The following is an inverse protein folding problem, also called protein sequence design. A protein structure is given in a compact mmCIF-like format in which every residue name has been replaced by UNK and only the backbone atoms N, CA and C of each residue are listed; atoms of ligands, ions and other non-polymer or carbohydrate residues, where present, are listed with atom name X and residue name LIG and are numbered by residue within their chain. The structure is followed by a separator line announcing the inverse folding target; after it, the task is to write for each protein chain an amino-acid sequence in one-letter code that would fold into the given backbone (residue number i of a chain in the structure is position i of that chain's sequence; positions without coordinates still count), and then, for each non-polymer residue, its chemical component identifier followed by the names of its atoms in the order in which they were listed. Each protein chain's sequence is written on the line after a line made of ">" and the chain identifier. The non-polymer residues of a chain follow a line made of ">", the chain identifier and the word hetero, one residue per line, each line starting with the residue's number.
data_IF_490815943597
#
_entry.id   IF_490815943597
#
_cell.length_a   1.000
_cell.length_b   1.000
_cell.length_c   1.000
_cell.angle_alpha   90.00
_cell.angle_beta   90.00
_cell.angle_gamma   90.00
#
_symmetry.space_group_name_H-M   'P 1'
#
loop_
_entity.id
_entity.type
_entity.pdbx_description
1 polymer ?
#
# COMPACT_ATOMS: atom_id res chain seq x y z
N UNK A 1 -23.57 1.04 -1.21
CA UNK A 1 -22.50 1.06 -1.42
C UNK A 1 -22.04 -0.58 -1.48
N UNK A 2 -21.13 -0.75 -2.80
CA UNK A 2 -21.21 -1.86 -3.18
C UNK A 2 -19.99 -2.48 -1.90
N UNK A 3 -20.68 -3.51 -2.19
CA UNK A 3 -19.98 -4.81 -1.03
C UNK A 3 -18.54 -5.20 -1.88
N UNK A 4 -17.52 -5.17 -0.88
CA UNK A 4 -16.68 -5.62 -1.23
C UNK A 4 -16.07 -6.90 -0.46
N UNK A 5 -15.24 -8.34 -1.01
CA UNK A 5 -14.76 -8.84 -0.16
C UNK A 5 -13.95 -8.66 0.69
N UNK A 6 -13.71 -9.55 1.90
CA UNK A 6 -12.81 -9.23 2.97
C UNK A 6 -11.32 -9.22 2.43
N UNK A 7 -10.94 -8.03 3.18
CA UNK A 7 -9.43 -7.93 2.93
C UNK A 7 -8.54 -7.66 3.92
N UNK A 8 -6.85 -8.07 3.44
CA UNK A 8 -6.23 -7.78 4.29
C UNK A 8 -5.26 -6.79 3.44
N UNK A 9 -4.67 -5.68 4.33
CA UNK A 9 -3.99 -5.02 3.31
C UNK A 9 -2.54 -4.62 3.86
N UNK A 10 -1.58 -4.98 3.72
CA UNK A 10 -0.05 -4.42 3.93
C UNK A 10 0.60 -3.68 3.45
N UNK A 11 1.08 -2.76 3.85
CA UNK A 11 2.49 -2.08 2.93
C UNK A 11 3.46 -2.61 3.16
N UNK A 12 3.93 -2.62 2.12
CA UNK A 12 5.52 -3.07 2.19
C UNK A 12 6.23 -2.29 3.40
N UNK A 13 7.32 -3.25 3.58
CA UNK A 13 8.31 -2.61 4.81
C UNK A 13 9.93 -1.51 4.38
N UNK A 14 10.10 -1.23 5.57
CA UNK A 14 10.81 0.03 5.31
C UNK A 14 11.96 0.00 3.79
N UNK A 15 12.43 0.79 3.12
CA UNK A 15 13.05 0.52 2.28
C UNK A 15 14.23 1.56 2.30
N UNK A 16 15.65 1.74 1.84
CA UNK A 16 16.82 2.70 2.29
C UNK A 16 15.92 3.45 1.49
N UNK A 17 15.45 4.03 0.69
CA UNK A 17 15.05 5.35 0.53
C UNK A 17 13.91 5.70 1.11
N UNK A 18 13.29 4.78 1.52
CA UNK A 18 12.40 5.48 3.02
C UNK A 18 12.91 6.01 3.74
N UNK A 19 14.09 5.26 4.53
CA UNK A 19 15.04 5.79 5.23
C UNK A 19 15.78 7.01 5.17
N UNK A 20 16.06 7.11 4.06
CA UNK A 20 16.29 8.54 3.32
C UNK A 20 15.55 9.65 2.82
N UNK A 21 14.17 9.14 3.25
CA UNK A 21 12.66 9.69 2.71
C UNK A 21 12.75 10.64 1.44
N UNK A 22 13.30 9.66 0.37
CA UNK A 22 12.92 9.67 -0.80
C UNK A 22 11.29 9.17 -1.68
N UNK A 23 11.02 9.95 -2.57
CA UNK A 23 9.76 9.70 -3.68
C UNK A 23 10.67 8.39 -4.32
N UNK A 24 9.74 7.27 -4.26
CA UNK A 24 10.11 6.16 -5.05
C UNK A 24 9.71 5.83 -6.16
N UNK A 25 7.66 6.04 -6.64
CA UNK A 25 7.05 5.72 -7.51
C UNK A 25 7.27 5.23 -8.20
N UNK A 26 7.63 4.68 -9.39
CA UNK A 26 8.28 2.99 -10.17
C UNK A 26 9.78 2.66 -9.78
N UNK A 27 10.31 3.16 -9.32
CA UNK A 27 11.69 2.58 -8.58
C UNK A 27 11.58 2.01 -7.51
N UNK A 28 12.64 1.26 -7.26
CA UNK A 28 12.90 -0.03 -6.06
C UNK A 28 13.98 0.49 -5.41
N UNK A 29 13.76 0.27 -4.11
CA UNK A 29 15.11 0.18 -3.32
C UNK A 29 15.01 -1.22 -2.10
N UNK A 30 16.29 -1.48 -2.10
CA UNK A 30 16.10 -2.52 -1.09
C UNK A 30 14.88 -2.62 0.34
N UNK A 31 14.52 -3.57 0.78
CA UNK A 31 14.14 -3.46 2.62
C UNK A 31 15.45 -3.59 3.57
N UNK A 32 15.02 -2.31 4.08
CA UNK A 32 16.13 -2.44 5.94
C UNK A 32 16.21 -3.57 6.31
N UNK A 33 16.85 -3.55 7.43
CA UNK A 33 16.50 -4.66 8.51
C UNK A 33 15.11 -4.39 9.34
N UNK A 34 14.88 -3.19 9.38
CA UNK A 34 13.66 -3.21 9.66
C UNK A 34 12.50 -3.07 9.09
N UNK A 35 12.51 -3.36 7.99
CA UNK A 35 11.60 -3.28 6.56
C UNK A 35 11.50 -5.41 6.72
N UNK A 36 12.48 -5.74 7.14
CA UNK A 36 12.07 -7.11 7.22
C UNK A 36 11.94 -7.65 8.27
N UNK A 37 11.93 -7.13 9.31
CA UNK A 37 11.65 -7.05 10.71
C UNK A 37 9.69 -6.56 10.59
N UNK A 38 9.38 -5.89 9.96
CA UNK A 38 8.39 -4.95 9.78
C UNK A 38 7.00 -6.38 9.20
N UNK A 39 7.88 -6.79 7.50
CA UNK A 39 7.57 -7.58 7.11
C UNK A 39 7.12 -8.94 8.19
N UNK A 40 8.34 -9.79 9.28
CA UNK A 40 7.89 -10.77 9.93
C UNK A 40 7.21 -10.00 11.15
N UNK A 41 6.66 -8.86 11.32
CA UNK A 41 5.54 -8.89 12.69
C UNK A 41 4.31 -8.57 11.38
N UNK A 42 4.13 -8.53 10.23
CA UNK A 42 2.81 -8.68 9.27
C UNK A 42 2.63 -9.95 9.32
N UNK A 43 3.24 -10.92 9.39
CA UNK A 43 3.43 -12.77 9.52
C UNK A 43 2.75 -12.77 10.70
N UNK A 44 3.35 -12.78 11.50
CA UNK A 44 2.70 -12.69 13.31
C UNK A 44 1.61 -12.35 13.42
N UNK A 45 1.11 -11.43 12.64
CA UNK A 45 -0.36 -11.22 12.35
C UNK A 45 -1.37 -12.01 11.84
N UNK A 46 -0.72 -12.23 10.61
CA UNK A 46 -1.65 -12.94 9.93
C UNK A 46 -1.88 -14.21 10.22
N UNK A 47 -1.20 -14.91 10.86
CA UNK A 47 -0.68 -16.66 11.27
C UNK A 47 -1.69 -16.73 12.66
N UNK A 48 -2.56 -15.91 12.61
CA UNK A 48 -3.30 -15.95 13.85
C UNK A 48 -4.72 -15.76 13.53
N UNK A 49 -4.87 -15.93 11.89
CA UNK A 49 -6.06 -15.14 10.82
C UNK A 49 -5.95 -16.76 10.36
N UNK A 50 -7.47 -17.06 9.75
CA UNK A 50 -7.93 -18.07 8.98
C UNK A 50 -7.91 -17.82 7.81
N UNK A 51 -7.02 -17.95 6.48
CA UNK A 51 -6.62 -17.52 5.59
C UNK A 51 -6.95 -18.89 4.19
N UNK A 52 -8.10 -19.10 4.61
CA UNK A 52 -8.68 -20.33 3.75
C UNK A 52 -9.47 -19.70 2.32
N UNK A 53 -9.69 -19.98 1.49
CA UNK A 53 -9.98 -18.78 0.64
C UNK A 53 -9.46 -17.57 0.06
N UNK A 54 -9.11 -17.55 0.59
CA UNK A 54 -7.81 -15.67 0.53
C UNK A 54 -7.04 -16.03 -0.99
N UNK A 55 -7.16 -15.02 -1.61
CA UNK A 55 -5.98 -15.33 -3.06
C UNK A 55 -4.98 -14.47 -1.97
N UNK A 56 -3.67 -14.57 -2.76
CA UNK A 56 -2.30 -13.49 -2.05
C UNK A 56 -2.31 -12.67 -3.13
N UNK A 57 -2.40 -11.21 -3.22
CA UNK A 57 -2.01 -10.55 -4.58
C UNK A 57 -0.62 -9.54 -4.25
N UNK A 58 -0.07 -9.02 -4.54
CA UNK A 58 1.04 -8.34 -4.53
C UNK A 58 1.21 -7.29 -5.69
N UNK A 59 1.82 -6.20 -5.07
CA UNK A 59 2.32 -5.38 -6.60
C UNK A 59 3.93 -6.04 -6.91
N UNK A 60 3.87 -5.74 -8.08
CA UNK A 60 4.98 -6.37 -8.43
C UNK A 60 6.53 -5.64 -8.34
N UNK A 61 6.06 -4.73 -8.08
CA UNK A 61 7.38 -3.76 -6.97
C UNK A 61 8.23 -4.54 -6.03
N UNK A 62 9.62 -4.77 -6.87
CA UNK A 62 10.48 -6.24 -5.53
C UNK A 62 10.58 -5.73 -4.12
N UNK A 63 10.11 -4.32 -3.39
CA UNK A 63 9.93 -4.07 -1.97
C UNK A 63 8.87 -4.74 -1.26
N UNK A 64 7.36 -4.19 -2.19
CA UNK A 64 6.60 -4.99 -1.97
C UNK A 64 6.15 -6.92 -1.97
N UNK A 65 6.79 -6.91 -3.41
CA UNK A 65 6.80 -8.70 -3.46
C UNK A 65 7.87 -9.71 -2.42
N UNK A 66 9.09 -8.71 -2.06
CA UNK A 66 9.84 -9.09 -1.02
C UNK A 66 9.35 -9.15 0.27
N UNK A 67 8.44 -8.08 0.88
CA UNK A 67 7.74 -7.94 1.90
C UNK A 67 7.06 -9.20 2.00
N UNK A 68 6.33 -9.68 0.53
CA UNK A 68 4.72 -10.66 0.61
C UNK A 68 5.63 -11.77 1.29
N UNK A 69 6.92 -12.21 0.23
CA UNK A 69 7.34 -13.60 0.56
C UNK A 69 7.60 -13.70 1.96
N UNK A 70 7.73 -13.25 3.09
CA UNK A 70 8.43 -12.81 4.47
C UNK A 70 6.75 -12.82 4.92
N UNK A 71 6.00 -11.87 4.48
CA UNK A 71 4.95 -12.05 5.49
C UNK A 71 3.81 -13.01 5.11
N UNK A 72 4.19 -13.46 4.21
CA UNK A 72 2.81 -15.07 3.68
C UNK A 72 3.39 -16.13 3.86
N UNK A 73 4.99 -16.29 4.32
CA UNK A 73 5.39 -17.37 4.07
C UNK A 73 4.99 -18.75 4.79
N UNK A 74 4.65 -19.55 4.04
CA UNK A 74 3.83 -20.82 4.85
C UNK A 74 1.96 -20.69 5.24
N UNK A 75 1.73 -19.15 5.01
CA UNK A 75 0.19 -18.52 5.14
C UNK A 75 -0.93 -19.02 3.77
N UNK A 76 0.18 -19.24 3.00
CA UNK A 76 -0.61 -19.07 1.52
C UNK A 76 0.26 -20.45 0.48
N UNK A 77 -0.81 -20.92 -0.54
CA UNK A 77 -0.59 -22.03 -1.63
C UNK A 77 0.48 -21.05 -2.26
N UNK A 78 0.51 -19.64 -2.31
CA UNK A 78 1.19 -18.78 -3.81
C UNK A 78 0.34 -17.58 -3.47
N UNK A 79 1.66 -16.89 -4.28
CA UNK A 79 1.62 -15.40 -4.49
C UNK A 79 1.71 -14.82 -5.73
N UNK A 80 0.81 -14.43 -6.25
CA UNK A 80 0.57 -13.62 -7.39
C UNK A 80 0.52 -12.24 -7.63
N UNK A 81 1.09 -11.35 -8.95
CA UNK A 81 1.25 -10.38 -8.77
C UNK A 81 0.47 -9.44 -9.55
N UNK A 82 -0.22 -8.39 -9.20
CA UNK A 82 -1.26 -7.61 -10.05
C UNK A 82 -0.51 -6.03 -10.34
N UNK A 83 -0.44 -5.41 -11.36
CA UNK A 83 0.08 -3.81 -11.56
C UNK A 83 -1.18 -3.10 -10.93
N UNK A 84 -1.96 -3.44 -11.05
CA UNK A 84 -2.84 -2.49 -10.27
C UNK A 84 -2.36 -1.99 -8.73
N UNK A 85 -1.85 -2.95 -8.42
CA UNK A 85 -1.40 -2.63 -6.34
C UNK A 85 -0.18 -1.98 -6.41
N UNK A 86 0.65 -1.34 -8.15
CA UNK A 86 1.86 -0.55 -7.66
C UNK A 86 1.61 0.84 -7.07
N UNK A 87 2.62 1.47 -6.92
CA UNK A 87 2.57 2.53 -6.15
C UNK A 87 2.14 3.78 -7.13
N UNK A 88 1.56 4.74 -6.99
CA UNK A 88 1.19 5.88 -7.57
C UNK A 88 2.75 6.37 -8.14
N UNK A 89 2.61 6.33 -9.19
CA UNK A 89 3.64 7.45 -10.26
C UNK A 89 4.17 8.73 -9.69
N UNK A 90 5.21 8.88 -9.26
CA UNK A 90 5.58 10.21 -9.22
C UNK A 90 6.52 10.87 -10.35
N UNK A 91 6.39 10.40 -11.54
CA UNK A 91 6.94 10.97 -12.94
C UNK A 91 8.35 10.95 -12.82
N UNK A 92 9.18 12.88 -12.56
CA UNK A 92 10.48 12.75 -12.72
C UNK A 92 10.89 12.87 -11.11
N UNK A 93 9.66 12.93 -10.25
CA UNK A 93 10.02 13.41 -9.14
C UNK A 93 10.71 11.99 -8.28
N UNK A 94 10.51 10.83 -9.34
CA UNK A 94 10.98 9.07 -8.56
C UNK A 94 12.55 9.67 -8.87
N UNK A 95 12.80 9.43 -6.78
CA UNK A 95 14.60 8.83 -6.71
C UNK A 95 15.02 10.61 -5.93
N UNK A 96 13.93 11.92 -6.06
CA UNK A 96 14.33 12.41 -5.31
C UNK A 96 14.14 12.76 -4.05
N UNK A 97 14.67 13.71 -3.31
CA UNK A 97 14.51 13.77 -1.85
C UNK A 97 13.16 14.45 -1.49
N UNK A 98 12.45 14.04 -0.64
CA UNK A 98 10.87 15.05 -0.44
C UNK A 98 11.55 16.24 0.47
N UNK A 99 12.17 16.54 0.84
CA UNK A 99 13.16 17.85 1.38
C UNK A 99 12.98 19.01 0.12
N UNK A 100 14.00 18.47 -0.77
CA UNK A 100 13.90 19.41 -1.89
C UNK A 100 12.68 19.95 -3.00
N UNK A 101 11.56 18.61 -2.89
CA UNK A 101 10.73 18.81 -3.52
C UNK A 101 9.81 19.67 -3.19
N UNK A 102 9.93 19.70 -1.52
CA UNK A 102 8.69 20.77 -1.21
C UNK A 102 9.67 21.89 -0.49
N UNK A 103 10.67 22.19 -1.09
CA UNK A 103 11.30 23.48 -1.82
C UNK A 103 11.05 23.94 -2.59
N UNK A 104 11.14 23.42 -3.67
CA UNK A 104 10.33 23.39 -5.19
C UNK A 104 8.83 23.64 -5.36
N UNK A 105 8.21 23.65 -4.15
CA UNK A 105 6.53 23.48 -4.20
C UNK A 105 6.02 24.09 -3.18
N UNK A 106 6.60 25.43 -2.78
CA UNK A 106 6.31 26.38 -1.64
C UNK A 106 4.84 26.19 -1.06
N UNK A 107 4.22 26.21 -2.08
CA UNK A 107 2.77 26.53 -1.68
C UNK A 107 2.03 24.37 -1.64
N UNK A 108 2.51 23.95 -1.15
CA UNK A 108 2.20 22.53 -1.09
C UNK A 108 2.01 22.35 0.46
N UNK A 109 0.73 21.57 0.87
CA UNK A 109 0.59 22.04 2.10
C UNK A 109 1.70 20.89 3.19
N UNK A 110 2.01 19.65 2.49
CA UNK A 110 2.49 18.52 2.90
C UNK A 110 3.00 17.98 1.89
N UNK A 111 3.91 16.92 2.06
CA UNK A 111 4.85 15.82 1.11
C UNK A 111 3.71 14.99 0.51
N UNK A 112 2.26 14.90 0.88
CA UNK A 112 1.25 14.54 0.21
C UNK A 112 0.51 15.13 -0.82
N UNK A 113 0.46 16.25 -1.07
CA UNK A 113 0.27 17.29 -2.67
C UNK A 113 1.70 16.78 -3.08
N UNK A 114 2.96 16.48 -2.91
CA UNK A 114 3.78 16.20 -3.83
C UNK A 114 3.21 14.90 -5.34
N UNK A 115 2.66 14.02 -4.76
CA UNK A 115 2.04 12.98 -5.56
C UNK A 115 0.81 13.52 -6.38
N UNK A 116 0.31 14.42 -6.07
CA UNK A 116 -0.76 15.19 -7.41
C UNK A 116 0.01 15.77 -7.90
N UNK A 117 1.13 16.83 -7.68
CA UNK A 117 1.95 17.65 -8.28
C UNK A 117 3.46 17.63 -9.22
N UNK A 118 3.44 15.83 -9.11
CA UNK A 118 4.23 15.39 -9.57
C UNK A 118 4.50 15.30 -11.48
N UNK A 119 5.21 16.34 -11.81
CA UNK A 119 5.46 16.50 -13.37
C UNK A 119 5.34 14.93 -14.06
N UNK A 120 4.62 14.64 -14.64
CA UNK A 120 4.22 12.86 -15.59
C UNK A 120 4.10 11.89 -14.61
N UNK A 121 3.53 12.45 -13.49
CA UNK A 121 2.74 11.35 -12.32
C UNK A 121 1.38 11.04 -12.61
N UNK A 122 0.91 10.10 -12.20
CA UNK A 122 -0.22 9.93 -12.33
C UNK A 122 -1.62 10.25 -11.83
N UNK A 123 -1.23 11.26 -10.64
CA UNK A 123 -1.77 11.40 -10.04
C UNK A 123 -3.37 10.98 -9.28
N UNK A 124 -4.10 11.37 -8.22
CA UNK A 124 -4.57 10.89 -7.61
C UNK A 124 -6.04 10.39 -8.03
N UNK A 125 -6.64 11.06 -9.21
CA UNK A 125 -7.76 10.56 -9.97
C UNK A 125 -7.87 9.05 -10.48
N UNK A 126 -6.09 9.53 -11.81
CA UNK A 126 -6.00 7.99 -12.30
C UNK A 126 -5.64 6.74 -11.15
N UNK A 127 -5.51 7.04 -10.24
CA UNK A 127 -5.09 6.51 -8.92
C UNK A 127 -6.29 5.43 -8.29
N UNK A 128 -7.22 6.54 -8.12
CA UNK A 128 -8.73 6.08 -8.10
C UNK A 128 -9.51 4.97 -9.01
N UNK A 129 -9.17 5.28 -9.99
CA UNK A 129 -9.87 4.69 -11.15
C UNK A 129 -9.10 3.41 -11.33
N UNK A 130 -7.71 3.10 -11.26
CA UNK A 130 -7.27 1.99 -11.25
C UNK A 130 -7.53 0.70 -10.38
N UNK A 131 -7.80 1.49 -9.09
CA UNK A 131 -7.78 1.19 -7.74
C UNK A 131 -9.48 0.32 -7.84
N UNK A 132 -10.16 1.53 -8.62
CA UNK A 132 -11.73 1.09 -8.76
C UNK A 132 -11.78 -0.41 -9.29
N UNK A 133 -11.40 -0.70 -10.45
CA UNK A 133 -10.94 -1.62 -11.50
C UNK A 133 -10.35 -2.56 -11.17
N UNK A 134 -9.39 -2.60 -10.09
CA UNK A 134 -8.79 -3.67 -9.72
C UNK A 134 -10.04 -4.23 -8.72
N UNK A 135 -10.79 -3.17 -7.58
CA UNK A 135 -11.67 -3.73 -7.00
C UNK A 135 -12.73 -4.23 -7.90
N UNK A 136 -13.18 -3.63 -8.38
CA UNK A 136 -14.53 -4.52 -9.33
C UNK A 136 -14.44 -5.94 -9.89
N UNK A 137 -13.30 -5.77 -10.19
CA UNK A 137 -12.79 -7.13 -10.84
C UNK A 137 -12.58 -8.45 -9.46
N UNK A 138 -12.40 -8.08 -8.36
CA UNK A 138 -12.05 -8.57 -7.42
C UNK A 138 -13.40 -9.72 -6.57
N UNK A 139 -13.44 -10.89 -6.48
CA UNK A 139 -14.51 -11.73 -6.34
C UNK A 139 -14.55 -12.55 -5.18
N UNK A 140 -13.22 -12.57 -4.81
CA UNK A 140 -12.90 -13.30 -3.64
C UNK A 140 -12.39 -12.41 -2.00
N UNK A 141 -12.44 -13.01 -1.34
CA UNK A 141 -11.40 -12.70 -0.02
C UNK A 141 -9.74 -12.84 -0.24
N UNK A 142 -9.03 -11.71 -0.07
CA UNK A 142 -7.88 -11.22 -0.39
C UNK A 142 -6.68 -10.98 0.50
N UNK A 143 -5.49 -11.37 0.24
CA UNK A 143 -4.31 -10.38 1.10
C UNK A 143 -3.43 -10.01 0.04
N UNK A 144 -3.82 -8.58 0.50
CA UNK A 144 -2.96 -7.29 -0.58
C UNK A 144 -1.83 -6.89 -0.02
N UNK A 145 -0.81 -6.78 -0.62
CA UNK A 145 0.82 -6.08 -0.32
C UNK A 145 1.14 -4.68 -1.53
N UNK A 146 1.03 -3.86 -0.75
CA UNK A 146 1.10 -2.94 -1.88
C UNK A 146 1.96 -1.85 -1.15
N UNK A 147 1.66 -0.22 -1.21
CA UNK A 147 2.29 1.08 -0.88
C UNK A 147 1.22 1.92 0.09
N UNK A 148 2.02 2.95 0.24
CA UNK A 148 1.49 3.87 1.15
C UNK A 148 0.24 4.56 0.59
N UNK A 149 0.47 4.98 -0.51
CA UNK A 149 -0.26 5.92 -0.92
C UNK A 149 -1.44 4.80 -1.79
N UNK A 150 -1.78 3.70 -2.50
CA UNK A 150 -1.98 3.22 -3.07
C UNK A 150 -3.18 1.63 -2.24
N UNK A 151 -2.27 1.78 -1.02
CA UNK A 151 -3.14 0.88 0.77
C UNK A 151 -4.17 1.89 1.00
N UNK A 152 -3.63 3.55 1.01
CA UNK A 152 -5.11 4.25 1.53
C UNK A 152 -6.31 4.50 0.35
N UNK A 153 -5.84 4.76 -1.17
CA UNK A 153 -6.60 4.42 -1.84
C UNK A 153 -7.80 3.42 -2.19
N UNK A 154 -7.34 2.28 -1.59
CA UNK A 154 -7.97 0.77 -1.79
C UNK A 154 -9.16 0.95 -0.88
N UNK A 155 -8.44 1.39 0.78
CA UNK A 155 -9.06 1.34 2.12
C UNK A 155 -10.16 2.57 1.93
N UNK A 156 -9.72 3.52 1.27
CA UNK A 156 -10.87 5.36 0.85
C UNK A 156 -12.42 4.32 0.05
N UNK A 157 -11.94 3.62 -1.06
CA UNK A 157 -12.83 3.09 -1.85
C UNK A 157 -13.91 2.09 -1.55
N UNK A 158 -13.30 1.51 -0.39
CA UNK A 158 -13.89 0.22 0.00
C UNK A 158 -14.72 0.68 1.46
N UNK A 159 -14.45 1.54 2.15
CA UNK A 159 -14.87 3.03 3.08
C UNK A 159 -15.94 3.67 2.47
N UNK A 160 -15.75 3.69 1.11
CA UNK A 160 -16.92 4.63 0.61
C UNK A 160 -16.50 6.48 1.01
N UNK A 161 -15.75 6.94 0.99
CA UNK A 161 -14.83 7.84 1.53
C UNK A 161 -14.50 8.94 0.02
N UNK A 162 -14.78 10.29 0.11
CA UNK A 162 -14.43 11.00 -0.70
C UNK A 162 -12.63 11.25 -0.67
N UNK A 163 -12.23 11.58 -1.87
CA UNK A 163 -10.86 11.46 -2.11
C UNK A 163 -10.48 12.89 -1.18
N UNK A 164 -11.02 13.80 -0.45
CA UNK A 164 -10.38 15.17 0.66
C UNK A 164 -9.88 13.84 1.85
N UNK A 165 -10.38 12.50 2.24
CA UNK A 165 -9.75 11.68 3.37
C UNK A 165 -8.78 10.93 3.02
N UNK A 166 -8.39 11.17 1.64
CA UNK A 166 -7.33 10.23 1.02
C UNK A 166 -5.73 10.18 2.23
N UNK A 167 -5.67 12.00 2.64
CA UNK A 167 -4.50 11.83 3.89
C UNK A 167 -4.79 11.44 5.20
N UNK A 168 -5.69 11.75 5.35
CA UNK A 168 -6.49 11.48 6.38
C UNK A 168 -6.44 10.11 7.28
N UNK A 169 -6.35 9.05 6.08
CA UNK A 169 -6.51 7.45 6.51
C UNK A 169 -4.94 6.78 7.13
N UNK A 170 -4.76 6.47 8.04
CA UNK A 170 -3.65 6.13 8.65
C UNK A 170 -2.84 5.31 8.11
N UNK A 171 -1.70 5.59 7.56
CA UNK A 171 -0.40 4.71 7.48
C UNK A 171 -0.15 3.62 7.91
N UNK A 172 0.89 3.03 8.08
CA UNK A 172 2.24 2.07 8.77
C UNK A 172 3.03 1.06 7.85
N UNK A 173 3.72 0.59 8.72
CA UNK A 173 4.83 -0.62 8.33
C UNK A 173 4.47 -1.89 9.29
N UNK A 174 4.68 -2.76 8.82
CA UNK A 174 4.88 -3.52 10.48
C UNK A 174 3.12 -4.11 10.65
N UNK A 175 2.03 -3.32 10.02
CA UNK A 175 0.94 -3.49 10.64
C UNK A 175 0.03 -4.04 9.36
N UNK A 176 -1.47 -4.35 9.75
CA UNK A 176 -1.70 -5.42 8.50
C UNK A 176 -3.54 -4.50 8.88
N UNK A 177 -4.44 -4.08 7.84
CA UNK A 177 -5.59 -3.60 7.80
C UNK A 177 -6.28 -4.51 7.33
N UNK A 178 -7.46 -4.74 8.61
CA UNK A 178 -8.49 -5.72 7.72
C UNK A 178 -9.74 -4.93 7.68
N UNK A 179 -10.42 -5.25 6.54
CA UNK A 179 -11.67 -4.75 5.75
C UNK A 179 -12.26 -5.73 5.79
N UNK A 180 -13.59 -5.31 6.03
CA UNK A 180 -14.85 -6.24 6.25
C UNK A 180 -16.22 -5.87 6.35
N UNK A 181 -17.20 -6.36 6.00
CA UNK A 181 -18.72 -5.20 5.92
C UNK A 181 -18.39 -3.51 6.14
N UNK A 182 -17.48 -3.01 5.10
CA UNK A 182 -17.42 -1.62 5.34
C UNK A 182 -16.87 -1.36 6.36
N UNK A 183 -16.06 -1.25 7.57
CA UNK A 183 -15.55 -1.40 8.23
C UNK A 183 -14.04 -1.84 8.17
N UNK A 184 -12.76 -1.08 9.29
CA UNK A 184 -11.59 -0.93 8.80
C UNK A 184 -11.09 -1.65 10.31
N UNK A 185 -10.46 -2.24 10.58
CA UNK A 185 -9.75 -2.55 11.62
C UNK A 185 -8.06 -2.55 11.64
N UNK A 186 -7.42 -1.63 12.54
CA UNK A 186 -5.79 -1.90 12.36
C UNK A 186 -5.64 -2.79 13.39
N UNK A 187 -4.49 -4.12 12.46
CA UNK A 187 -4.30 -5.00 14.02
C UNK A 187 -2.58 -4.44 14.14
N UNK A 188 -2.17 -5.00 15.12
CA UNK A 188 -1.24 -5.13 15.48
C UNK A 188 -0.72 -6.30 16.61
N UNK A 189 0.77 -6.43 16.73
CA UNK A 189 0.75 -7.75 17.36
C UNK A 189 0.48 -7.48 18.81
N UNK A 190 -0.25 -8.26 19.32
CA UNK A 190 -0.54 -8.04 20.83
C UNK A 190 -2.32 -7.23 20.99
N UNK A 191 -3.18 -6.73 19.98
CA UNK A 191 -4.47 -6.35 19.72
C UNK A 191 -5.11 -7.63 19.44
#
# INVERSE_FOLDING_TARGET
>A
MRAYPQLYILRHGETEWNAQNRLQGRFDSALTAAGKAQAQTQHGILRTRDLTGFMALTSPQGRAFHTASIALEGLVDGIETDGCLREIGVGNWAGRSRADLMALVPDARDTFDLYERAPGGEGVSALRSRCTDFLDGLNQPAVLVTHGITSRMIRLIVLGLPDAHLRDLPGGQGVVFNLEDGQQNRLTIGA
#
